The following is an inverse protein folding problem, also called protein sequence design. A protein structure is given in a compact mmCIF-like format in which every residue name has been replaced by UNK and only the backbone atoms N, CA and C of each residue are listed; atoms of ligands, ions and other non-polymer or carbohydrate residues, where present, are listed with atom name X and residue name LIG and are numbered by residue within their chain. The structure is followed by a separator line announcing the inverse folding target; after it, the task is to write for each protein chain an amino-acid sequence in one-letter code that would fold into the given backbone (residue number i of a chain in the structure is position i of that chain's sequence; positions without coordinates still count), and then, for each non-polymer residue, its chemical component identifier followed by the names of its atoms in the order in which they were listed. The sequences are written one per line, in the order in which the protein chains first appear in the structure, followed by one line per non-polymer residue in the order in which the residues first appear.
data_IF_912261458748
#
_entry.id   IF_912261458748
#
_cell.length_a   1.000
_cell.length_b   1.000
_cell.length_c   1.000
_cell.angle_alpha   90.00
_cell.angle_beta   90.00
_cell.angle_gamma   90.00
#
_symmetry.space_group_name_H-M   'P 1'
#
loop_
_entity.id
_entity.type
_entity.pdbx_description
1 polymer ?
#
# COMPACT_ATOMS: atom_id res chain seq x y z
N UNK A 1 5.59 -11.33 16.62
CA UNK A 1 5.24 -11.65 15.18
C UNK A 1 4.70 -10.50 14.80
N UNK A 2 5.57 -9.58 13.57
CA UNK A 2 5.16 -8.45 12.68
C UNK A 2 3.91 -8.93 12.08
N UNK A 3 2.39 -7.99 12.24
CA UNK A 3 1.54 -8.00 10.94
C UNK A 3 1.97 -6.96 10.30
N UNK A 4 1.82 -7.25 8.79
CA UNK A 4 1.66 -6.50 7.83
C UNK A 4 0.16 -6.51 7.17
N UNK A 5 -0.91 -5.69 7.03
CA UNK A 5 -2.61 -5.08 6.27
C UNK A 5 -2.32 -4.63 5.01
N UNK A 6 -2.78 -5.21 4.10
CA UNK A 6 -3.26 -4.16 2.78
C UNK A 6 -4.31 -4.03 2.68
N UNK A 7 -4.70 -2.97 2.08
CA UNK A 7 -6.05 -2.52 1.20
C UNK A 7 -5.95 -1.96 -0.06
N UNK A 8 -6.86 -2.42 -0.48
CA UNK A 8 -7.33 -1.12 -2.03
C UNK A 8 -8.63 -0.82 -2.02
N UNK A 9 -8.60 0.32 -2.09
CA UNK A 9 -9.84 1.19 -1.81
C UNK A 9 -10.95 1.61 -3.20
N UNK A 10 -10.83 0.83 -4.58
CA UNK A 10 -11.63 0.71 -5.18
C UNK A 10 -12.57 -0.19 -5.17
N UNK A 11 -13.84 -0.19 -5.66
CA UNK A 11 -14.75 -0.84 -5.18
C UNK A 11 -15.11 -1.33 -4.13
N UNK A 12 -15.02 0.17 -3.29
CA UNK A 12 -15.40 -0.28 -1.36
C UNK A 12 -16.12 1.06 -1.52
N UNK A 13 -16.69 1.04 -0.37
CA UNK A 13 -17.76 2.55 0.26
C UNK A 13 -16.73 3.10 0.99
N UNK A 14 -17.07 3.72 1.46
CA UNK A 14 -16.30 4.58 2.86
C UNK A 14 -16.73 3.79 4.26
N UNK A 15 -17.40 3.45 4.42
CA UNK A 15 -18.58 2.63 5.41
C UNK A 15 -17.40 1.34 5.50
N UNK A 16 -17.06 0.33 3.98
CA UNK A 16 -16.55 -0.88 4.18
C UNK A 16 -15.15 -0.96 4.51
N UNK A 17 -14.38 0.50 3.88
CA UNK A 17 -13.15 0.79 4.00
C UNK A 17 -12.82 1.07 5.36
N UNK A 18 -13.20 1.95 6.15
CA UNK A 18 -12.87 2.62 7.35
C UNK A 18 -13.30 0.83 8.18
N UNK A 19 -14.72 0.08 8.32
CA UNK A 19 -14.53 -1.09 8.97
C UNK A 19 -13.58 -1.83 8.65
N UNK A 20 -13.65 -1.72 7.91
CA UNK A 20 -12.09 -3.05 7.41
C UNK A 20 -11.26 -3.16 8.25
N UNK A 21 -10.11 -1.62 8.35
CA UNK A 21 -9.28 -1.03 8.85
C UNK A 21 -9.49 -1.25 10.44
N UNK A 22 -10.99 -0.71 11.04
CA UNK A 22 -11.04 -0.85 12.34
C UNK A 22 -11.00 -2.54 13.11
N UNK A 23 -11.77 -3.50 12.58
CA UNK A 23 -11.70 -4.88 12.64
C UNK A 23 -10.64 -5.73 12.66
N UNK A 24 -9.60 -5.40 11.80
CA UNK A 24 -8.55 -5.70 11.95
C UNK A 24 -7.74 -5.29 12.60
N UNK A 25 -8.02 -4.26 13.44
CA UNK A 25 -6.91 -3.52 14.34
C UNK A 25 -6.04 -3.09 13.54
N UNK A 26 -6.10 -1.83 12.54
CA UNK A 26 -5.01 -1.22 11.94
C UNK A 26 -4.37 -0.18 12.80
N UNK A 27 -3.46 -0.22 13.34
CA UNK A 27 -3.03 1.16 13.85
C UNK A 27 -1.94 2.19 13.16
N UNK A 28 -2.00 1.85 12.04
CA UNK A 28 -1.41 3.20 11.09
C UNK A 28 -1.67 2.79 9.75
N UNK A 29 -2.76 3.71 9.00
CA UNK A 29 -2.72 3.82 6.97
C UNK A 29 -1.45 4.31 7.25
N UNK A 30 -0.88 3.33 5.71
CA UNK A 30 0.33 3.95 4.77
C UNK A 30 0.19 3.81 3.50
N UNK A 31 0.04 4.96 2.98
CA UNK A 31 -0.26 5.16 1.23
C UNK A 31 0.73 5.34 0.85
N UNK A 32 0.87 4.01 -0.29
CA UNK A 32 1.95 3.78 -1.29
C UNK A 32 1.83 4.13 -2.85
N UNK A 33 0.25 4.97 -2.97
CA UNK A 33 -0.10 5.27 -4.01
C UNK A 33 1.30 6.05 -4.71
N UNK A 34 1.45 6.46 -6.01
CA UNK A 34 2.24 7.54 -6.59
C UNK A 34 1.13 8.86 -6.44
N UNK A 35 0.57 8.53 -6.92
CA UNK A 35 -0.44 9.79 -6.83
C UNK A 35 -1.84 9.50 -5.89
N UNK A 36 -1.73 10.65 -5.04
CA UNK A 36 -3.06 10.41 -3.65
C UNK A 36 -4.10 11.29 -3.88
N UNK A 37 -4.29 11.87 -5.23
CA UNK A 37 -5.21 13.30 -5.27
C UNK A 37 -6.46 12.92 -6.21
N UNK A 38 -6.59 11.54 -6.97
CA UNK A 38 -6.85 11.00 -7.73
C UNK A 38 -8.52 10.83 -7.91
N UNK A 39 -9.14 11.14 -8.88
CA UNK A 39 -10.51 11.37 -8.37
C UNK A 39 -11.11 10.05 -8.41
N UNK A 40 -10.61 9.18 -8.39
CA UNK A 40 -11.55 7.69 -8.18
C UNK A 40 -12.30 6.91 -6.84
N UNK A 41 -12.06 7.68 -5.99
CA UNK A 41 -13.03 7.97 -4.64
C UNK A 41 -12.22 8.96 -3.82
N UNK A 42 -14.15 9.87 -4.21
CA UNK A 42 -14.15 11.02 -3.13
C UNK A 42 -12.91 10.73 -1.43
N UNK A 43 -13.62 9.85 -0.66
CA UNK A 43 -13.07 9.33 0.64
C UNK A 43 -11.36 9.55 0.14
N UNK A 44 -11.19 8.99 -0.87
CA UNK A 44 -9.54 8.10 -1.26
C UNK A 44 -7.99 9.37 -1.02
N UNK A 45 -9.03 10.29 -1.48
CA UNK A 45 -8.27 11.99 -1.95
C UNK A 45 -7.37 12.02 -0.38
N UNK A 46 -5.97 12.20 -0.40
CA UNK A 46 -4.90 12.14 0.40
C UNK A 46 -5.46 12.84 1.58
N UNK A 47 -5.46 14.70 1.24
CA UNK A 47 -6.45 15.21 2.31
C UNK A 47 -7.23 14.96 3.25
N UNK A 48 -8.72 15.00 2.27
CA UNK A 48 -9.88 13.59 2.65
C UNK A 48 -9.10 12.92 3.72
N UNK A 49 -8.94 11.48 3.04
CA UNK A 49 -8.58 10.29 3.53
C UNK A 49 -7.51 10.44 4.84
N UNK A 50 -6.19 11.76 4.72
CA UNK A 50 -5.97 11.60 6.43
C UNK A 50 -6.57 12.42 7.20
N UNK A 51 -7.74 13.23 6.99
CA UNK A 51 -8.88 13.67 7.70
C UNK A 51 -9.82 12.87 8.81
N UNK A 52 -10.33 11.87 7.46
CA UNK A 52 -11.58 10.81 7.76
C UNK A 52 -10.29 9.44 8.61
N UNK A 53 -9.36 9.18 8.02
CA UNK A 53 -8.59 8.00 9.04
C UNK A 53 -8.78 8.27 9.95
N UNK A 54 -8.28 9.91 11.02
CA UNK A 54 -7.86 10.47 11.93
C UNK A 54 -9.63 10.24 12.72
N UNK A 55 -10.63 10.73 12.03
CA UNK A 55 -11.58 11.34 12.87
C UNK A 55 -12.86 9.89 12.77
N UNK A 56 -12.47 8.91 12.08
CA UNK A 56 -12.99 7.83 11.99
C UNK A 56 -12.68 6.03 13.08
N UNK A 57 -11.44 6.52 13.11
CA UNK A 57 -10.77 5.37 13.42
C UNK A 57 -9.70 5.53 14.51
N UNK A 58 -9.05 6.98 14.13
CA UNK A 58 -8.08 7.56 15.55
C UNK A 58 -7.11 7.10 15.51
N UNK A 59 -6.67 6.70 14.07
CA UNK A 59 -4.97 6.10 13.48
C UNK A 59 -4.50 7.37 12.90
N UNK A 60 -2.72 7.12 12.66
CA UNK A 60 -1.86 7.98 11.93
C UNK A 60 -2.15 7.62 10.39
N UNK A 61 -1.97 8.65 9.69
CA UNK A 61 -1.86 8.42 8.56
C UNK A 61 -0.23 9.34 7.60
N UNK A 62 -0.13 8.15 6.68
CA UNK A 62 1.21 8.34 6.44
C UNK A 62 1.40 8.25 4.61
N UNK A 63 2.09 9.51 3.67
CA UNK A 63 2.25 9.05 2.44
C UNK A 63 3.46 8.68 2.30
N UNK A 64 4.03 7.48 1.59
CA UNK A 64 5.57 6.73 1.80
C UNK A 64 5.92 6.54 0.01
N UNK A 65 6.18 8.14 -0.53
CA UNK A 65 6.21 7.47 -1.92
C UNK A 65 7.43 6.49 -2.08
N UNK A 66 8.46 6.30 -1.37
CA UNK A 66 9.35 5.10 -1.91
C UNK A 66 9.29 3.82 -1.62
N UNK A 67 7.87 3.35 -1.36
CA UNK A 67 7.43 2.43 -1.54
C UNK A 67 6.08 2.11 -2.94
N UNK A 68 6.27 3.57 -4.00
CA UNK A 68 5.76 3.63 -4.68
C UNK A 68 6.21 3.06 -6.04
N UNK A 69 5.19 2.67 -7.27
CA UNK A 69 6.20 2.44 -8.58
C UNK A 69 6.24 4.02 -9.30
N UNK A 70 7.19 4.04 -10.09
CA UNK A 70 7.22 5.08 -10.71
C UNK A 70 6.41 5.36 -11.37
N UNK A 71 6.49 6.67 -11.82
CA UNK A 71 4.88 7.21 -13.11
C UNK A 71 5.32 6.49 -14.24
N UNK A 72 6.61 6.72 -15.23
CA UNK A 72 7.54 5.26 -16.09
C UNK A 72 7.15 4.18 -15.76
N UNK A 73 7.61 3.37 -14.56
CA UNK A 73 6.71 1.66 -14.69
C UNK A 73 5.06 1.62 -15.13
N UNK A 74 4.90 2.77 -14.10
CA UNK A 74 3.07 2.73 -14.35
C UNK A 74 2.36 3.00 -15.46
N UNK A 75 3.26 3.54 -16.71
CA UNK A 75 2.56 3.69 -17.69
C UNK A 75 3.04 3.41 -18.61
N UNK A 76 4.42 2.10 -18.53
CA UNK A 76 4.49 1.27 -19.63
C UNK A 76 3.94 0.04 -19.47
N UNK A 77 3.35 -0.13 -18.34
CA UNK A 77 2.69 -1.66 -18.04
C UNK A 77 1.88 -0.94 -18.11
N UNK A 78 1.08 0.34 -18.19
CA UNK A 78 -0.99 0.22 -18.63
C UNK A 78 -0.49 0.25 -20.67
N UNK A 79 0.38 0.76 -21.05
CA UNK A 79 0.62 0.94 -22.41
C UNK A 79 1.10 0.05 -22.76
N UNK A 80 1.36 -1.63 -22.07
CA UNK A 80 2.01 -2.61 -22.61
C UNK A 80 2.93 -2.91 -23.65
N UNK A 81 4.15 -1.90 -22.65
CA UNK A 81 5.43 -2.06 -22.97
C UNK A 81 5.98 -3.17 -22.80
N UNK A 82 5.35 -3.29 -21.43
CA UNK A 82 6.09 -4.36 -20.23
C UNK A 82 4.60 -5.04 -19.73
N UNK A 83 5.04 -6.66 -20.26
CA UNK A 83 3.96 -7.34 -18.88
C UNK A 83 3.92 -7.31 -17.44
N UNK A 84 3.17 -8.02 -16.91
CA UNK A 84 3.43 -8.42 -15.55
C UNK A 84 4.50 -8.55 -14.62
N UNK A 85 5.32 -9.57 -15.45
CA UNK A 85 6.25 -10.02 -14.60
C UNK A 85 7.44 -9.24 -15.09
N UNK A 86 7.55 -8.28 -16.28
CA UNK A 86 8.57 -7.13 -16.29
C UNK A 86 8.76 -5.73 -15.53
N UNK A 87 7.15 -6.25 -14.97
CA UNK A 87 6.54 -5.04 -13.94
C UNK A 87 6.76 -5.25 -12.66
N UNK A 88 7.13 -6.72 -12.11
CA UNK A 88 7.59 -7.50 -11.26
C UNK A 88 9.08 -6.96 -11.07
N UNK A 89 9.76 -7.94 -11.75
CA UNK A 89 11.32 -7.72 -11.65
C UNK A 89 12.06 -5.70 -11.59
N UNK A 90 11.46 -4.82 -12.59
CA UNK A 90 11.37 -3.33 -12.36
C UNK A 90 11.17 -2.65 -11.31
N UNK A 91 10.05 -2.85 -10.19
CA UNK A 91 9.39 -2.77 -8.94
C UNK A 91 10.16 -3.35 -8.21
N UNK A 92 11.10 -4.59 -7.94
CA UNK A 92 11.95 -5.29 -7.51
C UNK A 92 13.17 -4.77 -7.31
N UNK A 93 13.50 -4.06 -8.45
CA UNK A 93 14.66 -3.42 -8.78
C UNK A 93 14.87 -2.16 -8.11
N UNK A 94 13.67 -1.63 -7.97
CA UNK A 94 13.68 0.25 -7.89
C UNK A 94 13.60 0.40 -6.19
N UNK A 95 12.88 -0.90 -5.31
CA UNK A 95 12.94 -0.78 -3.87
C UNK A 95 13.96 -1.38 -3.50
N UNK A 96 15.04 -2.10 -4.36
CA UNK A 96 16.35 -2.94 -4.41
C UNK A 96 16.95 -1.18 -3.92
N UNK A 97 17.09 -0.50 -5.15
CA UNK A 97 17.87 0.47 -5.66
C UNK A 97 17.41 1.58 -4.35
N UNK A 98 16.54 1.82 -3.70
CA UNK A 98 16.20 2.66 -2.65
C UNK A 98 16.53 2.45 -1.72
N UNK A 99 16.83 1.33 -1.23
CA UNK A 99 17.28 0.75 0.08
C UNK A 99 16.28 0.64 1.35
N UNK A 100 15.00 0.72 0.42
CA UNK A 100 13.77 0.58 1.90
C UNK A 100 14.02 -0.08 3.64
N UNK A 101 14.24 -1.31 3.21
CA UNK A 101 15.00 -2.28 3.82
C UNK A 101 15.93 -1.00 5.24
N UNK A 102 17.09 -0.84 4.81
CA UNK A 102 18.15 0.52 5.71
C UNK A 102 16.87 1.39 6.31
N UNK A 103 15.87 2.44 5.28
CA UNK A 103 15.26 3.94 5.73
C UNK A 103 14.48 3.53 6.78
N UNK A 104 13.73 2.21 6.65
CA UNK A 104 12.60 2.19 7.24
C UNK A 104 12.94 0.83 8.22
N UNK A 105 12.43 1.11 9.22
CA UNK A 105 12.61 -0.30 10.40
C UNK A 105 10.77 -1.19 10.42
N UNK A 106 11.03 -2.25 9.95
CA UNK A 106 9.57 -3.28 9.71
C UNK A 106 9.40 -3.10 10.73
N UNK A 107 9.49 -2.75 12.39
CA UNK A 107 8.50 -2.97 13.60
C UNK A 107 8.12 -1.92 13.83
N UNK A 108 8.14 -0.63 13.22
CA UNK A 108 7.25 0.82 13.24
C UNK A 108 6.10 0.34 11.88
N UNK A 109 6.35 -0.91 10.98
CA UNK A 109 5.04 -1.28 10.68
C UNK A 109 4.24 -2.23 11.12
N UNK A 110 4.20 -2.72 12.06
CA UNK A 110 3.61 -3.38 12.66
C UNK A 110 2.40 -3.32 13.04
N UNK A 111 1.23 -4.32 12.66
CA UNK A 111 -0.24 -3.91 12.31
C UNK A 111 -0.91 -2.47 11.72
N UNK A 112 0.34 -2.18 10.72
CA UNK A 112 -0.03 -1.35 9.17
C UNK A 112 -0.49 -1.63 8.17
N UNK A 113 -1.77 -0.76 7.72
CA UNK A 113 -2.16 -1.15 6.74
C UNK A 113 -1.59 -0.66 5.38
N UNK A 114 -1.08 -0.69 4.42
CA UNK A 114 -0.62 -0.88 3.17
C UNK A 114 -1.38 -0.44 1.77
N UNK A 115 -1.91 0.85 1.88
CA UNK A 115 -3.18 0.87 0.79
C UNK A 115 -2.41 1.34 -0.64
N UNK A 116 -3.24 0.23 -1.40
CA UNK A 116 -3.31 0.85 -2.98
C UNK A 116 -4.90 1.03 -3.69
N UNK A 117 -4.66 1.27 -4.78
CA UNK A 117 -5.89 1.68 -5.69
C UNK A 117 -6.71 0.81 -5.66
N UNK A 118 -5.60 -0.16 -7.01
CA UNK A 118 -6.03 -1.66 -7.15
C UNK A 118 -7.06 -2.25 -5.75
N UNK A 119 -8.32 -2.98 -6.50
CA UNK A 119 -9.16 -4.01 -5.15
C UNK A 119 -8.51 -5.42 -4.67
N UNK A 120 -7.84 -6.34 -6.16
CA UNK A 120 -7.24 -7.32 -5.77
C UNK A 120 -5.57 -7.12 -5.15
N UNK A 121 -5.19 -7.50 -4.65
CA UNK A 121 -3.42 -8.00 -4.49
C UNK A 121 -2.89 -8.43 -5.84
N UNK A 122 -3.68 -9.33 -6.58
CA UNK A 122 -2.84 -10.16 -7.77
C UNK A 122 -2.13 -9.50 -8.40
N UNK A 123 -2.19 -8.69 -8.83
CA UNK A 123 -1.53 -7.76 -9.63
C UNK A 123 -1.09 -6.02 -8.86
N UNK A 124 -1.11 -5.88 -7.51
CA UNK A 124 -0.86 -4.75 -7.45
C UNK A 124 0.63 -4.51 -6.57
N UNK A 125 1.16 -3.62 -7.13
CA UNK A 125 2.70 -3.22 -6.07
C UNK A 125 2.72 -3.36 -4.58
N UNK A 126 1.55 -2.71 -3.87
CA UNK A 126 1.41 -3.54 -2.46
C UNK A 126 1.10 -4.67 -1.83
N UNK A 127 1.27 -5.76 -2.87
CA UNK A 127 1.27 -7.40 -2.96
C UNK A 127 3.09 -7.70 -2.77
N UNK A 128 3.52 -7.01 -3.76
CA UNK A 128 5.46 -6.57 -4.07
C UNK A 128 6.01 -6.51 -3.03
N UNK A 129 5.63 -5.31 -2.09
CA UNK A 129 6.21 -4.55 -1.12
C UNK A 129 5.94 -5.38 0.08
N UNK A 130 5.18 -5.87 0.35
CA UNK A 130 4.91 -6.27 1.77
C UNK A 130 5.13 -8.09 1.26
N UNK A 131 5.68 -8.55 0.36
CA UNK A 131 6.21 -9.61 0.08
C UNK A 131 7.49 -9.44 0.07
N UNK A 132 8.52 -8.57 -0.39
CA UNK A 132 9.77 -8.26 -0.38
C UNK A 132 10.06 -7.74 1.22
N UNK A 133 9.11 -7.47 2.33
CA UNK A 133 9.66 -7.27 3.56
C UNK A 133 9.60 -8.40 4.03
N UNK A 134 8.66 -9.71 3.76
CA UNK A 134 8.86 -11.19 4.15
C UNK A 134 9.83 -11.52 3.95
N UNK A 135 10.08 -11.70 2.81
CA UNK A 135 11.37 -12.22 2.15
C UNK A 135 12.83 -11.51 3.22
N UNK A 136 12.85 -10.53 3.50
CA UNK A 136 13.95 -10.02 4.66
C UNK A 136 13.77 -10.56 5.66
N UNK A 137 12.58 -10.09 6.31
CA UNK A 137 11.97 -10.82 7.98
C UNK A 137 10.88 -12.23 7.64
N UNK A 138 11.28 -13.19 7.62
CA UNK A 138 10.07 -14.68 7.68
C UNK A 138 9.66 -14.24 8.61
N UNK A 139 9.38 -13.43 9.56
CA UNK A 139 8.56 -13.81 10.68
C UNK A 139 7.07 -13.08 10.62
N UNK A 140 6.94 -12.65 9.16
CA UNK A 140 5.97 -11.17 9.42
C UNK A 140 5.03 -11.81 8.30
N UNK A 141 3.52 -12.08 8.91
CA UNK A 141 2.64 -12.44 8.69
C UNK A 141 1.97 -10.70 7.55
N UNK A 142 1.48 -11.75 6.63
CA UNK A 142 0.57 -10.49 5.63
C UNK A 142 -0.78 -11.22 5.62
N UNK A 143 -1.60 -9.55 5.66
CA UNK A 143 -2.86 -10.01 5.58
C UNK A 143 -3.64 -8.93 4.50
N UNK A 144 -4.36 -9.85 3.78
CA UNK A 144 -4.97 -8.62 2.80
C UNK A 144 -6.30 -8.33 2.87
N UNK A 145 -6.87 -7.15 3.02
CA UNK A 145 -7.85 -7.18 3.39
C UNK A 145 -8.94 -7.24 2.35
N UNK A 146 -9.80 -7.47 2.08
CA UNK A 146 -11.02 -7.66 1.34
C UNK A 146 -12.29 -7.36 1.38
#
# INVERSE_FOLDING_TARGET
MIRLLTIGFTKKTAQQFFELLKKNGVNKLIDIRINNTSQLSGFAKGKDLEYFVKEIINIPYIHIKDFAPTKELLSDYQNKKIDWAGYQLIFRQLIEQRNIEKKYEIKEFDDACFLCSEESPDKCHRRLLVEFFKEKNPDINIVHLR
#
